data_IF_884036857397
#
_entry.id   IF_884036857397
#
_cell.length_a   1.000
_cell.length_b   1.000
_cell.length_c   1.000
_cell.angle_alpha   90.00
_cell.angle_beta   90.00
_cell.angle_gamma   90.00
#
_symmetry.space_group_name_H-M   'P 1'
#
loop_
_entity.id
_entity.type
_entity.pdbx_description
1 polymer ?
#
# COMPACT_ATOMS: atom_id res chain seq x y z
N UNK A 1 -5.24 -24.09 -6.26
CA UNK A 1 -6.61 -23.07 -6.45
C UNK A 1 -7.19 -22.47 -5.32
N UNK A 2 -6.53 -21.34 -4.74
CA UNK A 2 -6.79 -21.20 -3.37
C UNK A 2 -7.81 -20.21 -3.02
N UNK A 3 -8.85 -21.19 -2.03
CA UNK A 3 -10.00 -20.89 -2.26
C UNK A 3 -10.73 -19.30 -1.51
N UNK A 4 -10.05 -18.80 -1.07
CA UNK A 4 -10.16 -16.89 -0.80
C UNK A 4 -9.78 -16.43 -2.06
N UNK A 5 -8.92 -16.68 -2.63
CA UNK A 5 -8.60 -15.47 -3.64
C UNK A 5 -9.24 -14.60 -4.42
N UNK A 6 -10.84 -15.04 -4.43
CA UNK A 6 -11.29 -13.93 -5.03
C UNK A 6 -11.79 -13.24 -3.80
N UNK A 7 -12.10 -13.48 -2.77
CA UNK A 7 -12.43 -12.72 -1.08
C UNK A 7 -11.46 -11.90 -1.11
N UNK A 8 -10.12 -12.22 -1.38
CA UNK A 8 -9.00 -11.56 -1.58
C UNK A 8 -8.39 -10.52 -2.51
N UNK A 9 -8.91 -10.57 -3.63
CA UNK A 9 -8.96 -9.54 -4.70
C UNK A 9 -10.39 -8.75 -4.72
N UNK A 10 -11.06 -8.86 -3.97
CA UNK A 10 -12.10 -8.08 -3.91
C UNK A 10 -11.81 -7.28 -2.60
N UNK A 11 -11.51 -7.53 -1.57
CA UNK A 11 -10.84 -6.77 -0.70
C UNK A 11 -9.33 -5.98 -1.38
N UNK A 12 -8.77 -6.33 -1.92
CA UNK A 12 -7.67 -5.67 -2.30
C UNK A 12 -8.18 -4.09 -3.34
N UNK A 13 -9.18 -4.56 -4.14
CA UNK A 13 -9.71 -3.83 -4.93
C UNK A 13 -10.45 -2.62 -4.65
N UNK A 14 -11.41 -3.01 -3.77
CA UNK A 14 -12.18 -2.36 -3.07
C UNK A 14 -11.35 -0.88 -1.75
N UNK A 15 -10.05 -1.61 -1.21
CA UNK A 15 -9.52 -0.92 -0.53
C UNK A 15 -8.77 0.14 -1.17
N UNK A 16 -8.02 -0.13 -2.25
CA UNK A 16 -7.23 0.61 -3.08
C UNK A 16 -8.22 1.35 -4.01
N UNK A 17 -9.20 1.37 -4.21
CA UNK A 17 -10.53 2.10 -5.06
C UNK A 17 -10.37 3.42 -3.59
N UNK A 18 -11.07 2.97 -2.40
CA UNK A 18 -11.28 4.10 -1.08
C UNK A 18 -9.95 5.09 -1.08
N UNK A 19 -8.49 4.27 -1.23
CA UNK A 19 -7.00 4.73 -0.78
C UNK A 19 -6.72 6.23 -1.89
N UNK A 20 -7.36 5.64 -2.84
CA UNK A 20 -6.86 6.09 -4.18
C UNK A 20 -7.93 7.26 -4.78
N UNK A 21 -8.81 7.26 -4.56
CA UNK A 21 -10.32 8.21 -5.40
C UNK A 21 -9.78 9.07 -4.49
N UNK A 22 -9.72 9.07 -3.02
CA UNK A 22 -10.38 10.02 -2.15
C UNK A 22 -8.72 10.85 -1.56
N UNK A 23 -7.92 10.40 -1.54
CA UNK A 23 -5.97 10.83 -1.15
C UNK A 23 -5.68 10.45 -2.20
N UNK A 24 -4.52 11.81 -2.54
CA UNK A 24 -3.15 11.59 -2.47
C UNK A 24 -1.92 11.66 -1.48
N UNK A 25 -1.33 11.11 -2.42
CA UNK A 25 -0.30 10.36 -1.50
C UNK A 25 1.11 11.12 -1.22
N UNK A 26 1.76 12.08 -0.73
CA UNK A 26 3.17 11.90 -0.22
C UNK A 26 4.41 11.32 0.22
N UNK A 27 5.28 11.03 0.14
CA UNK A 27 6.09 10.72 0.86
C UNK A 27 6.63 11.90 1.60
N UNK A 28 6.98 11.51 3.15
CA UNK A 28 7.55 12.57 3.58
C UNK A 28 8.63 12.88 3.73
N UNK A 29 9.10 14.27 4.15
CA UNK A 29 10.36 14.92 3.32
C UNK A 29 11.55 14.12 3.91
N UNK A 30 11.56 13.74 4.89
CA UNK A 30 13.01 12.36 5.56
C UNK A 30 13.16 11.81 4.81
N UNK A 31 11.94 10.87 4.06
CA UNK A 31 12.38 9.85 3.58
C UNK A 31 12.59 9.94 1.68
N UNK A 32 13.44 10.52 1.24
CA UNK A 32 13.96 11.03 0.04
C UNK A 32 13.78 9.38 -1.00
N UNK A 33 14.33 8.29 -0.06
CA UNK A 33 14.69 7.11 -0.68
C UNK A 33 13.91 6.40 -0.08
N UNK A 34 13.19 5.13 -0.42
CA UNK A 34 12.61 4.28 -0.08
C UNK A 34 13.45 3.09 0.28
N UNK A 35 13.18 2.41 1.00
CA UNK A 35 14.27 1.00 0.79
C UNK A 35 12.68 -0.08 0.87
N UNK A 36 12.99 -0.69 -0.27
CA UNK A 36 12.04 -1.62 -0.72
C UNK A 36 12.69 -3.06 -0.31
N UNK A 37 13.83 -3.21 0.21
CA UNK A 37 14.44 -4.45 0.45
C UNK A 37 13.43 -5.36 1.28
N UNK A 38 13.22 -6.22 0.58
CA UNK A 38 12.36 -7.40 0.98
C UNK A 38 12.77 -7.95 2.57
N UNK A 39 11.89 -8.13 3.61
CA UNK A 39 12.17 -8.66 4.44
C UNK A 39 11.44 -10.49 3.85
N UNK A 40 12.06 -11.66 4.64
CA UNK A 40 11.66 -12.38 4.78
C UNK A 40 10.90 -13.53 5.48
N UNK A 41 9.68 -14.10 5.19
CA UNK A 41 8.71 -14.58 5.69
C UNK A 41 7.81 -15.32 4.99
N UNK A 42 6.62 -15.94 6.03
CA UNK A 42 5.60 -16.43 5.35
C UNK A 42 4.97 -15.59 4.02
N UNK A 43 4.77 -14.20 4.22
CA UNK A 43 4.64 -13.58 3.06
C UNK A 43 5.76 -12.32 2.80
N UNK A 44 6.50 -12.05 2.15
CA UNK A 44 6.77 -11.02 1.46
C UNK A 44 6.03 -9.71 1.52
N UNK A 45 7.00 -8.72 2.51
CA UNK A 45 7.07 -7.38 3.01
C UNK A 45 8.10 -6.46 2.74
N UNK A 46 7.86 -5.52 2.51
CA UNK A 46 9.31 -4.32 2.86
C UNK A 46 9.86 -4.57 4.30
N UNK A 47 10.52 -4.62 4.59
CA UNK A 47 11.78 -4.37 5.77
C UNK A 47 11.63 -2.90 6.54
N UNK A 48 11.38 -1.41 5.55
CA UNK A 48 10.57 -0.69 5.99
C UNK A 48 9.25 -0.44 5.50
N UNK A 49 8.75 -0.04 6.92
CA UNK A 49 7.32 0.43 6.85
C UNK A 49 6.74 1.88 5.48
N UNK A 50 6.32 1.90 5.07
CA UNK A 50 5.92 2.56 4.14
C UNK A 50 4.91 3.37 4.72
N UNK A 51 5.68 4.61 4.45
CA UNK A 51 5.12 5.99 5.52
C UNK A 51 4.72 6.80 4.59
N UNK A 52 3.30 7.02 3.93
CA UNK A 52 3.09 7.43 3.34
C UNK A 52 1.87 8.97 4.14
N UNK A 53 1.52 10.65 3.81
CA UNK A 53 1.27 11.26 3.92
C UNK A 53 0.02 11.54 2.84
N UNK A 54 -1.38 11.21 3.85
CA UNK A 54 -2.84 11.49 2.74
C UNK A 54 -2.99 12.90 3.48
N UNK A 55 -2.95 13.44 1.73
CA UNK A 55 -3.87 15.01 1.70
C UNK A 55 -4.94 14.91 0.58
N UNK A 56 -5.99 15.41 1.07
CA UNK A 56 -7.26 15.63 0.05
C UNK A 56 -7.20 15.38 -1.25
N UNK A 57 -8.06 14.49 -2.48
CA UNK A 57 -7.49 14.79 -3.34
C UNK A 57 -8.25 15.99 -4.29
N UNK A 58 -7.29 16.15 -5.19
CA UNK A 58 -7.49 17.01 -5.93
C UNK A 58 -8.24 16.95 -7.00
N UNK A 59 -8.90 15.78 -7.18
CA UNK A 59 -9.53 15.36 -8.42
C UNK A 59 -10.93 15.76 -8.64
#
# INVERSE_FOLDING_TARGET
>A
MCPSMLFGMANVRLGLANLLFHFDWKLPVRLQHLDLTKDSGISVSSKQLLRLISIAASN
#
